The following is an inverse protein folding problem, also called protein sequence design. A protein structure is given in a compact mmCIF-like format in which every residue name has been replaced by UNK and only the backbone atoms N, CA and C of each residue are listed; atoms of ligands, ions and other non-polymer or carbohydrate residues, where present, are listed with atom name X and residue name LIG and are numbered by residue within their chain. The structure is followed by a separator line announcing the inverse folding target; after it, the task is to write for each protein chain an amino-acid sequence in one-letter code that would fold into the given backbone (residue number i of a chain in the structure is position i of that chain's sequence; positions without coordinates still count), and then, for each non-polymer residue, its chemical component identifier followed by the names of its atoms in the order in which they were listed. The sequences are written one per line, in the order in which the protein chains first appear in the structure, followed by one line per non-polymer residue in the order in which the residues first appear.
data_IF_132988026852
#
_entry.id   IF_132988026852
#
_cell.length_a   1.000
_cell.length_b   1.000
_cell.length_c   1.000
_cell.angle_alpha   90.00
_cell.angle_beta   90.00
_cell.angle_gamma   90.00
#
_symmetry.space_group_name_H-M   'P 1'
#
loop_
_entity.id
_entity.type
_entity.pdbx_description
1 polymer ?
#
# COMPACT_ATOMS: atom_id res chain seq x y z
N UNK A 1 -7.04 4.84 -10.34
CA UNK A 1 -6.79 5.84 -9.38
C UNK A 1 -7.55 6.66 -9.15
N UNK A 2 -8.29 7.87 -10.55
CA UNK A 2 -9.61 8.43 -10.74
C UNK A 2 -10.72 8.16 -10.17
N UNK A 3 -10.87 7.18 -10.63
CA UNK A 3 -12.47 5.87 -10.09
C UNK A 3 -12.62 6.10 -8.50
N UNK A 4 -11.53 5.48 -8.04
CA UNK A 4 -11.52 5.69 -6.68
C UNK A 4 -11.52 6.71 -6.03
N UNK A 5 -11.29 8.10 -6.57
CA UNK A 5 -11.26 9.67 -6.05
C UNK A 5 -12.34 10.19 -6.55
N UNK A 6 -13.17 9.80 -6.89
CA UNK A 6 -14.30 10.18 -7.36
C UNK A 6 -15.54 9.75 -6.29
N UNK A 7 -15.52 8.85 -5.73
CA UNK A 7 -15.66 7.98 -4.46
C UNK A 7 -15.51 8.69 -2.96
N UNK A 8 -14.36 8.77 -3.20
CA UNK A 8 -13.71 9.10 -1.25
C UNK A 8 -14.01 10.32 -1.37
N UNK A 9 -14.44 10.65 0.28
CA UNK A 9 -14.78 11.64 1.05
C UNK A 9 -13.74 12.69 0.94
N UNK A 10 -13.89 13.85 1.27
CA UNK A 10 -12.87 14.77 1.88
C UNK A 10 -12.51 13.81 2.73
N UNK A 11 -10.83 13.48 3.25
CA UNK A 11 -10.20 13.02 4.07
C UNK A 11 -10.43 11.52 4.32
N UNK A 12 -11.02 11.15 3.49
CA UNK A 12 -10.95 9.49 3.22
C UNK A 12 -9.59 8.85 3.41
N UNK A 13 -9.90 7.57 3.66
CA UNK A 13 -8.16 6.33 3.41
C UNK A 13 -8.84 5.52 2.76
N UNK A 14 -7.87 5.06 1.18
CA UNK A 14 -8.39 3.67 0.81
C UNK A 14 -7.53 2.86 0.91
N UNK A 15 -7.61 1.61 1.10
CA UNK A 15 -6.68 0.70 1.56
C UNK A 15 -6.69 -0.71 0.94
N UNK A 16 -5.34 -0.45 0.21
CA UNK A 16 -5.48 -1.60 -0.48
C UNK A 16 -4.67 -2.94 -0.13
N UNK A 17 -5.42 -4.03 -0.46
CA UNK A 17 -4.84 -5.56 -0.08
C UNK A 17 -3.81 -5.87 -0.83
N UNK A 18 -2.46 -5.69 -0.04
CA UNK A 18 -1.19 -5.98 -1.47
C UNK A 18 -0.34 -7.31 -0.70
N UNK A 19 -1.24 -8.31 0.01
CA UNK A 19 -0.76 -9.26 0.68
C UNK A 19 -0.90 -10.26 -0.86
N UNK A 20 0.56 -10.85 -1.58
CA UNK A 20 0.38 -11.24 -2.97
C UNK A 20 1.82 -12.14 -2.66
N UNK A 21 1.47 -13.30 -3.19
CA UNK A 21 2.98 -14.19 -3.12
C UNK A 21 4.40 -14.46 -4.54
N UNK A 22 3.43 -13.27 -5.69
CA UNK A 22 4.06 -13.28 -6.48
C UNK A 22 4.47 -11.89 -7.43
N UNK A 23 3.56 -10.59 -6.83
CA UNK A 23 3.50 -9.79 -7.21
C UNK A 23 3.68 -8.83 -5.64
N UNK A 24 4.46 -7.45 -6.19
CA UNK A 24 5.02 -6.14 -5.59
C UNK A 24 4.35 -5.03 -6.21
N UNK A 25 3.23 -4.87 -5.70
CA UNK A 25 2.34 -3.82 -6.30
C UNK A 25 2.70 -2.38 -5.32
N UNK A 26 3.52 -2.39 -4.46
CA UNK A 26 3.95 -1.16 -3.78
C UNK A 26 4.25 0.12 -4.55
N UNK A 27 5.48 -0.28 -5.25
CA UNK A 27 5.81 0.45 -6.30
C UNK A 27 4.30 1.36 -7.67
N UNK A 28 3.88 0.24 -7.58
CA UNK A 28 2.60 1.03 -8.51
C UNK A 28 1.67 2.14 -7.68
N UNK A 29 1.18 1.52 -6.58
CA UNK A 29 0.57 2.34 -5.66
C UNK A 29 0.86 3.35 -5.42
N UNK A 30 2.29 3.53 -4.76
CA UNK A 30 3.17 4.43 -4.39
C UNK A 30 3.07 5.10 -5.85
N UNK A 31 3.42 5.14 -6.65
CA UNK A 31 3.59 6.06 -8.25
C UNK A 31 1.83 6.55 -8.25
N UNK A 32 1.36 5.70 -8.63
CA UNK A 32 -0.49 6.26 -8.37
C UNK A 32 -0.54 7.20 -7.76
N UNK A 33 0.10 7.18 -6.51
CA UNK A 33 -0.83 7.82 -5.18
C UNK A 33 0.29 9.12 -5.55
N UNK A 34 1.28 9.23 -5.69
CA UNK A 34 1.86 10.77 -6.03
C UNK A 34 1.39 11.04 -7.08
N UNK A 35 0.87 10.74 -7.94
CA UNK A 35 0.46 11.66 -9.65
C UNK A 35 -1.47 11.91 -9.10
N UNK A 36 -1.66 11.71 -7.84
CA UNK A 36 -3.30 12.23 -7.44
C UNK A 36 -2.81 13.06 -6.18
N UNK A 37 -1.39 13.62 -5.78
CA UNK A 37 -1.00 13.99 -4.62
C UNK A 37 -1.75 13.54 -3.35
N UNK A 38 -1.35 12.06 -3.16
CA UNK A 38 -1.79 11.13 -2.05
C UNK A 38 -0.43 10.73 -1.40
N UNK A 39 -0.54 10.25 -0.58
CA UNK A 39 0.66 9.73 0.53
C UNK A 39 0.48 8.50 0.23
N UNK A 40 1.62 7.44 0.02
CA UNK A 40 0.94 6.21 0.51
C UNK A 40 1.82 5.35 1.77
N UNK A 41 1.38 4.83 2.74
CA UNK A 41 2.37 4.15 3.54
C UNK A 41 1.75 2.86 3.60
N UNK A 42 2.53 1.74 3.88
CA UNK A 42 2.75 0.26 4.14
C UNK A 42 2.84 -0.09 5.32
N UNK A 43 1.48 -0.85 5.98
CA UNK A 43 1.25 -1.44 7.32
C UNK A 43 1.17 -2.87 6.91
N UNK A 44 2.55 -3.65 7.80
CA UNK A 44 3.05 -4.82 7.31
C UNK A 44 2.78 -6.01 8.84
N UNK A 45 1.65 -6.49 8.94
CA UNK A 45 1.75 -7.56 9.50
C UNK A 45 2.57 -8.99 9.70
N UNK A 46 3.39 -9.25 10.43
CA UNK A 46 4.27 -10.21 10.57
C UNK A 46 4.14 -11.50 11.48
N UNK A 47 3.16 -12.11 11.25
CA UNK A 47 3.12 -13.29 12.68
C UNK A 47 4.83 -13.61 13.26
N UNK A 48 4.65 -13.75 14.58
CA UNK A 48 5.79 -14.11 15.35
C UNK A 48 6.78 -15.11 14.50
N UNK A 49 8.23 -14.81 14.79
CA UNK A 49 9.07 -16.55 14.42
C UNK A 49 8.70 -17.36 15.56
N UNK A 50 8.93 -16.78 16.90
CA UNK A 50 8.25 -18.34 17.54
C UNK A 50 6.88 -18.85 17.63
N UNK A 51 6.33 -19.22 16.72
CA UNK A 51 4.86 -19.61 16.65
C UNK A 51 4.35 -21.04 17.31
N UNK A 52 4.22 -20.98 18.43
CA UNK A 52 3.12 -22.50 18.57
C UNK A 52 2.37 -23.20 17.48
N UNK A 53 1.98 -24.04 17.99
CA UNK A 53 1.27 -25.04 17.03
C UNK A 53 0.19 -24.47 16.68
N UNK A 54 -0.57 -23.50 17.61
CA UNK A 54 -1.55 -23.31 17.64
C UNK A 54 -1.84 -21.83 16.57
N UNK A 55 -0.37 -21.11 16.26
CA UNK A 55 -0.43 -20.32 15.27
C UNK A 55 -0.32 -20.98 14.01
N UNK A 56 -0.40 -21.61 13.56
CA UNK A 56 -0.37 -22.66 12.04
C UNK A 56 -1.33 -21.57 11.17
N UNK A 57 -2.00 -21.41 11.24
CA UNK A 57 -3.25 -20.58 10.33
C UNK A 57 -2.69 -18.81 10.43
N UNK A 58 -1.96 -18.66 10.86
CA UNK A 58 -1.43 -16.78 10.64
C UNK A 58 -0.51 -16.62 9.91
N UNK A 59 -0.68 -15.97 8.59
CA UNK A 59 0.30 -15.86 7.32
C UNK A 59 0.01 -14.15 7.34
N UNK A 60 1.33 -13.95 6.73
CA UNK A 60 1.52 -12.34 6.72
C UNK A 60 0.90 -11.43 6.03
N UNK A 61 0.59 -10.20 6.36
CA UNK A 61 -0.78 -9.36 5.42
C UNK A 61 0.27 -8.13 5.38
N UNK A 62 -0.05 -7.54 4.45
CA UNK A 62 0.51 -5.99 3.76
C UNK A 62 -0.28 -5.39 3.14
N UNK A 63 -1.00 -4.56 3.73
CA UNK A 63 -1.58 -3.44 3.33
C UNK A 63 -1.64 -1.90 2.96
N UNK A 64 -1.55 -1.40 2.00
CA UNK A 64 -1.49 -0.15 1.69
C UNK A 64 -2.31 0.98 1.69
N UNK A 65 -2.30 1.64 2.98
CA UNK A 65 -3.02 3.06 3.12
C UNK A 65 -2.80 4.01 2.25
N UNK A 66 -3.65 4.53 1.92
CA UNK A 66 -3.48 5.45 0.73
C UNK A 66 -4.35 6.77 0.89
N UNK A 67 -3.67 8.30 1.17
CA UNK A 67 -4.53 9.58 1.76
C UNK A 67 -4.07 10.57 1.79
N UNK A 68 -4.80 12.06 1.67
CA UNK A 68 -4.04 13.14 1.54
C UNK A 68 -4.75 13.40 2.89
N UNK A 69 -4.96 13.14 4.21
CA UNK A 69 -5.47 13.14 5.30
C UNK A 69 -4.04 12.96 6.34
N UNK A 70 -3.38 13.91 6.51
CA UNK A 70 -1.70 14.19 6.80
C UNK A 70 -1.98 13.59 8.84
N UNK A 71 -3.16 14.64 9.35
CA UNK A 71 -3.53 14.03 10.92
C UNK A 71 -4.03 12.34 10.83
N UNK A 72 -4.45 11.95 9.88
CA UNK A 72 -4.52 10.39 10.16
C UNK A 72 -3.22 9.50 9.58
N UNK A 73 -2.51 9.88 9.08
CA UNK A 73 -1.11 9.82 8.74
C UNK A 73 -0.10 9.92 9.77
N UNK A 74 -0.51 11.31 10.75
CA UNK A 74 0.47 11.59 11.30
C UNK A 74 -0.25 10.55 12.98
N UNK A 75 -1.03 10.01 12.59
CA UNK A 75 -1.93 9.73 14.45
C UNK A 75 -0.72 8.59 14.95
N UNK A 76 -0.52 8.55 16.34
CA UNK A 76 0.34 7.36 16.85
C UNK A 76 0.38 6.69 16.37
N UNK A 77 -0.53 5.81 16.32
CA UNK A 77 -0.97 4.45 15.95
C UNK A 77 -0.51 4.11 14.52
N UNK A 78 -0.73 4.99 13.48
CA UNK A 78 -0.26 4.97 12.42
C UNK A 78 1.38 4.99 12.23
N UNK A 79 1.70 6.13 12.74
CA UNK A 79 3.75 6.33 12.76
C UNK A 79 4.25 5.39 13.17
N UNK A 80 3.50 4.71 14.31
CA UNK A 80 4.41 3.40 14.59
C UNK A 80 4.21 2.55 14.23
N UNK A 81 2.98 1.69 13.20
CA UNK A 81 2.88 0.73 12.28
C UNK A 81 3.38 0.59 10.78
N UNK A 82 3.09 1.68 10.20
CA UNK A 82 3.33 1.78 8.91
C UNK A 82 4.39 2.85 8.63
N UNK A 83 5.49 2.35 7.17
CA UNK A 83 6.53 2.62 6.50
C UNK A 83 6.16 3.40 5.17
N UNK A 84 6.51 4.58 5.08
CA UNK A 84 6.44 5.67 4.29
C UNK A 84 6.45 4.76 2.66
N UNK A 85 5.75 4.57 1.94
CA UNK A 85 6.25 4.56 0.13
C UNK A 85 6.32 5.57 -0.51
N UNK A 86 8.15 5.00 -0.68
CA UNK A 86 8.49 6.30 -1.63
C UNK A 86 8.18 6.10 -2.83
N UNK A 87 7.90 6.75 -3.56
CA UNK A 87 8.01 6.48 -5.38
C UNK A 87 9.12 6.35 -5.63
N UNK A 88 9.51 5.38 -6.54
CA UNK A 88 10.44 4.95 -7.30
C UNK A 88 10.84 5.88 -8.50
N UNK A 89 11.21 7.11 -9.01
CA UNK A 89 11.31 8.12 -9.92
C UNK A 89 11.20 7.97 -11.51
N UNK A 90 12.00 6.69 -11.21
CA UNK A 90 11.95 5.45 -12.75
C UNK A 90 10.75 4.22 -13.41
N UNK A 91 9.80 4.29 -12.17
CA UNK A 91 9.08 3.85 -12.22
C UNK A 91 7.78 4.66 -13.03
N UNK A 92 7.37 3.45 -14.52
CA UNK A 92 6.18 4.39 -15.30
C UNK A 92 5.11 4.27 -14.27
N UNK A 93 4.15 5.41 -14.75
CA UNK A 93 2.65 4.96 -14.01
C UNK A 93 1.87 4.37 -15.19
N UNK A 94 1.20 3.29 -14.11
CA UNK A 94 0.36 2.54 -14.92
C UNK A 94 -0.87 3.33 -15.61
N UNK A 95 -1.13 2.60 -16.32
CA UNK A 95 -2.95 3.28 -17.23
C UNK A 95 -3.33 2.02 -18.05
N UNK A 96 -4.31 2.22 -17.68
CA UNK A 96 -5.70 1.50 -18.94
C UNK A 96 -4.76 0.76 -20.48
N UNK A 97 -4.10 1.98 -21.02
CA UNK A 97 -3.12 1.36 -21.98
C UNK A 97 -2.12 1.24 -21.40
N UNK A 98 -1.32 0.78 -20.51
CA UNK A 98 0.03 0.36 -20.11
C UNK A 98 -0.02 -0.01 -18.61
N UNK A 99 0.43 -1.33 -19.02
CA UNK A 99 0.99 -2.14 -17.73
C UNK A 99 1.78 -3.34 -17.92
N UNK A 100 2.81 -3.61 -16.91
CA UNK A 100 3.89 -4.44 -16.99
C UNK A 100 4.09 -5.17 -15.82
N UNK A 101 3.37 -6.32 -15.81
CA UNK A 101 3.37 -7.28 -14.77
C UNK A 101 4.42 -8.14 -14.41
N UNK A 102 5.56 -7.93 -15.31
CA UNK A 102 7.06 -8.49 -15.45
C UNK A 102 7.99 -7.75 -14.58
N UNK A 103 7.46 -6.34 -14.28
CA UNK A 103 8.23 -5.25 -13.33
C UNK A 103 7.72 -5.27 -11.85
N UNK A 104 7.27 -5.90 -11.59
CA UNK A 104 6.31 -6.19 -10.16
C UNK A 104 6.39 -7.38 -9.85
N UNK A 105 7.23 -8.52 -10.63
CA UNK A 105 7.46 -9.72 -10.11
C UNK A 105 8.21 -9.64 -8.55
N UNK A 106 7.79 -10.20 -7.56
CA UNK A 106 8.48 -10.57 -6.59
C UNK A 106 10.11 -11.45 -6.35
#
# INVERSE_FOLDING_TARGET
MATYMRHLKPGGVLIFQATNRFVDITHVVARLALEYGLTAVLVSDIPDAQRTPHDYWLSSTDQILVTRNRAFLDHPLIGDAAEPLTPRPDFPVWTDDFHNLLRVLK
#
